data_IF_555723809159
#
_entry.id   IF_555723809159
#
_cell.length_a   1.000
_cell.length_b   1.000
_cell.length_c   1.000
_cell.angle_alpha   90.00
_cell.angle_beta   90.00
_cell.angle_gamma   90.00
#
_symmetry.space_group_name_H-M   'P 1'
#
loop_
_entity.id
_entity.type
_entity.pdbx_description
1 polymer ?
#
# COMPACT_ATOMS: atom_id res chain seq x y z
N UNK A 1 14.05 15.32 7.32
CA UNK A 1 13.53 13.85 6.65
C UNK A 1 12.73 14.02 5.56
N UNK A 2 12.92 12.85 4.58
CA UNK A 2 12.12 12.75 3.63
C UNK A 2 10.89 12.20 3.93
N UNK A 3 10.15 12.05 3.26
CA UNK A 3 8.63 11.05 3.55
C UNK A 3 8.20 10.57 2.29
N UNK A 4 8.10 9.54 2.26
CA UNK A 4 7.55 8.96 0.36
C UNK A 4 6.06 8.26 0.96
N UNK A 5 5.22 9.05 0.04
CA UNK A 5 3.79 8.34 0.54
C UNK A 5 3.63 7.74 -1.23
N UNK A 6 3.08 6.48 -1.20
CA UNK A 6 2.29 5.52 -2.14
C UNK A 6 1.20 5.95 -2.52
N UNK A 7 0.46 6.53 -3.21
CA UNK A 7 -0.93 6.58 -3.92
C UNK A 7 -0.77 5.77 -5.49
N UNK A 8 0.07 5.06 -5.69
CA UNK A 8 0.04 4.12 -7.07
C UNK A 8 -1.87 3.22 -7.15
N UNK A 9 -1.92 2.76 -5.81
CA UNK A 9 -3.39 2.14 -5.58
C UNK A 9 -4.38 3.09 -6.12
N UNK A 10 -4.66 4.62 -6.33
CA UNK A 10 -5.76 5.55 -6.48
C UNK A 10 -5.85 5.24 -8.18
N UNK A 11 -6.93 5.19 -8.87
CA UNK A 11 -7.50 5.75 -10.16
C UNK A 11 -7.98 7.13 -10.57
N UNK A 12 -8.29 7.93 -9.50
CA UNK A 12 -8.41 9.29 -9.02
C UNK A 12 -8.25 9.99 -8.10
N UNK A 13 -8.16 11.26 -7.89
CA UNK A 13 -8.25 11.49 -7.00
C UNK A 13 -9.12 12.52 -5.86
N UNK A 14 -10.04 11.75 -6.83
CA UNK A 14 -11.43 12.32 -6.38
C UNK A 14 -12.56 11.64 -4.77
N UNK A 15 -12.57 12.52 -3.52
CA UNK A 15 -12.54 12.49 -2.23
C UNK A 15 -14.19 11.80 -2.10
N UNK A 16 -15.01 11.65 -2.91
CA UNK A 16 -15.94 11.03 -2.71
C UNK A 16 -15.89 9.40 -2.20
N UNK A 17 -14.48 8.41 -2.96
CA UNK A 17 -14.34 6.97 -2.57
C UNK A 17 -14.10 7.54 -0.94
N UNK A 18 -14.34 7.10 -0.68
CA UNK A 18 -13.49 6.76 1.23
C UNK A 18 -11.65 7.08 1.19
N UNK A 19 -11.45 6.03 0.84
CA UNK A 19 -10.13 5.41 0.97
C UNK A 19 -9.26 6.81 -0.21
N UNK A 20 -9.50 7.54 -1.16
CA UNK A 20 -9.13 8.30 -1.48
C UNK A 20 -9.75 9.66 -0.65
N UNK A 21 -10.32 9.92 0.25
CA UNK A 21 -10.53 11.25 1.30
C UNK A 21 -9.47 11.10 2.50
N UNK A 22 -9.27 9.37 2.68
CA UNK A 22 -8.62 9.29 3.78
C UNK A 22 -7.27 9.35 3.04
N UNK A 23 -6.68 9.06 2.08
CA UNK A 23 -4.91 9.17 1.49
C UNK A 23 -5.32 10.82 1.54
N UNK A 24 -6.02 11.81 0.88
CA UNK A 24 -6.05 12.90 0.72
C UNK A 24 -5.93 14.28 1.77
N UNK A 25 -6.94 13.45 3.26
CA UNK A 25 -6.24 13.91 4.57
C UNK A 25 -5.09 13.79 5.53
N UNK A 26 -4.20 12.59 4.64
CA UNK A 26 -3.28 12.21 5.63
C UNK A 26 -2.09 13.20 4.63
N UNK A 27 -2.11 13.55 3.30
CA UNK A 27 -1.00 14.42 2.71
C UNK A 27 -1.64 15.66 2.95
N UNK A 28 -2.77 16.49 3.25
CA UNK A 28 -2.82 17.85 4.09
C UNK A 28 -2.31 17.49 5.32
N UNK A 29 -2.48 17.06 6.06
CA UNK A 29 -1.99 17.16 7.77
C UNK A 29 -0.61 16.83 7.61
N UNK A 30 0.32 16.20 6.79
CA UNK A 30 1.44 16.25 6.42
C UNK A 30 1.97 17.40 5.83
N UNK A 31 1.53 17.92 4.81
CA UNK A 31 1.77 19.70 4.58
C UNK A 31 1.60 20.30 5.41
N UNK A 32 0.97 20.44 6.58
CA UNK A 32 0.71 21.31 7.41
C UNK A 32 1.84 21.36 8.67
N UNK A 33 2.20 19.69 8.92
CA UNK A 33 3.08 19.94 9.68
C UNK A 33 4.30 20.35 9.82
N UNK A 34 5.24 21.14 8.39
CA UNK A 34 6.14 21.47 8.02
C UNK A 34 7.84 20.74 8.43
N UNK A 35 7.42 19.57 9.20
CA UNK A 35 8.51 18.91 9.35
C UNK A 35 9.20 17.63 8.73
N UNK A 36 8.57 17.79 7.37
CA UNK A 36 8.96 16.80 6.34
C UNK A 36 8.83 17.30 5.27
N UNK A 37 9.86 17.02 3.88
CA UNK A 37 9.61 17.06 2.92
C UNK A 37 8.91 15.91 2.27
N UNK A 38 7.82 15.51 1.28
CA UNK A 38 6.85 14.92 1.12
C UNK A 38 7.00 14.52 -0.50
N UNK A 39 7.67 13.03 -0.26
CA UNK A 39 7.78 12.22 -2.35
C UNK A 39 6.57 11.61 -2.14
N UNK A 40 5.43 12.05 -2.90
CA UNK A 40 4.70 11.48 -3.91
C UNK A 40 4.42 10.52 -4.89
N UNK A 41 4.51 9.15 -4.79
CA UNK A 41 4.48 8.36 -5.53
C UNK A 41 3.44 7.71 -6.42
N UNK A 42 2.73 8.09 -8.05
CA UNK A 42 1.45 8.12 -8.35
C UNK A 42 1.58 6.88 -9.40
N UNK A 43 0.75 6.23 -10.02
CA UNK A 43 0.72 5.48 -10.84
C UNK A 43 0.56 6.96 -12.49
N UNK A 44 0.19 6.19 -13.75
CA UNK A 44 0.45 7.08 -14.80
C UNK A 44 -0.95 7.92 -14.96
N UNK A 45 -1.84 7.08 -14.50
CA UNK A 45 -3.11 7.58 -14.46
C UNK A 45 -3.33 9.20 -13.59
N UNK A 46 -3.07 8.85 -12.65
CA UNK A 46 -3.03 9.97 -11.22
C UNK A 46 -2.14 11.53 -12.00
N UNK A 47 -0.97 11.19 -12.16
CA UNK A 47 0.31 11.74 -12.06
C UNK A 47 0.22 13.36 -12.23
N UNK A 48 -0.27 13.87 -13.72
CA UNK A 48 -0.95 14.85 -13.75
C UNK A 48 -1.58 15.65 -12.70
N UNK A 49 -2.82 14.85 -12.49
CA UNK A 49 -3.76 15.91 -11.70
C UNK A 49 -3.14 15.56 -10.09
N UNK A 50 -2.14 14.93 -9.63
CA UNK A 50 -1.50 15.23 -8.56
C UNK A 50 -0.50 15.88 -8.57
N UNK A 51 -0.07 16.05 -9.37
CA UNK A 51 1.43 16.89 -9.77
C UNK A 51 0.67 18.63 -9.71
N UNK A 52 -0.85 18.97 -9.90
CA UNK A 52 -1.15 20.04 -10.05
C UNK A 52 -1.27 19.92 -8.65
N UNK A 53 -2.53 19.50 -8.20
CA UNK A 53 -2.41 19.38 -6.61
C UNK A 53 -1.91 19.19 -5.91
N UNK A 54 -0.35 18.56 -5.91
CA UNK A 54 0.28 18.73 -4.27
C UNK A 54 1.84 19.39 -4.87
N UNK A 55 2.08 19.39 -6.02
CA UNK A 55 3.75 20.00 -6.41
C UNK A 55 3.63 21.37 -5.62
N UNK A 56 4.70 21.45 -4.84
CA UNK A 56 5.04 22.58 -3.77
C UNK A 56 6.53 22.71 -3.40
N UNK A 57 7.49 23.46 -3.06
CA UNK A 57 8.46 23.44 -2.91
C UNK A 57 9.12 22.41 -1.20
N UNK A 58 7.87 22.14 -0.98
CA UNK A 58 7.91 20.84 0.33
C UNK A 58 7.60 19.46 -0.70
N UNK A 59 6.69 19.50 -1.61
CA UNK A 59 6.33 18.64 -1.96
C UNK A 59 6.75 17.98 -3.62
N UNK A 60 7.40 17.37 -3.35
CA UNK A 60 7.72 16.14 -5.11
C UNK A 60 6.78 15.33 -5.55
N UNK A 61 6.36 15.41 -6.82
CA UNK A 61 5.46 14.22 -7.19
C UNK A 61 6.18 13.52 -8.43
N UNK A 62 6.09 12.43 -8.19
CA UNK A 62 6.85 11.44 -8.89
C UNK A 62 5.67 10.07 -9.91
N UNK A 63 5.96 9.73 -10.84
CA UNK A 63 5.83 9.19 -11.27
C UNK A 63 6.14 7.74 -11.51
N UNK A 64 5.65 6.73 -11.11
CA UNK A 64 6.91 5.05 -11.26
C UNK A 64 5.90 5.00 -12.14
N UNK A 65 6.72 4.04 -13.56
CA UNK A 65 6.55 3.48 -14.31
C UNK A 65 5.89 2.23 -14.54
N UNK A 66 5.00 1.88 -14.98
CA UNK A 66 4.26 0.86 -15.38
C UNK A 66 4.65 -0.15 -16.28
N UNK A 67 5.75 -0.33 -16.44
CA UNK A 67 6.81 -1.59 -17.53
C UNK A 67 6.24 -2.64 -16.87
N UNK A 68 6.06 -2.67 -15.15
CA UNK A 68 5.59 -4.01 -14.60
C UNK A 68 4.49 -4.25 -14.32
N UNK A 69 3.49 -3.17 -14.69
CA UNK A 69 2.24 -3.56 -14.77
C UNK A 69 1.55 -4.93 -15.84
N UNK A 70 2.20 -4.96 -16.66
CA UNK A 70 2.48 -6.01 -17.66
C UNK A 70 2.43 -7.44 -17.03
N UNK A 71 3.56 -7.47 -16.59
CA UNK A 71 4.32 -8.51 -15.64
C UNK A 71 3.52 -9.28 -14.29
N UNK A 72 3.23 -8.03 -13.59
CA UNK A 72 2.48 -8.16 -12.83
C UNK A 72 0.80 -8.78 -13.17
N UNK A 73 0.32 -8.56 -14.26
CA UNK A 73 -1.05 -8.62 -14.85
C UNK A 73 -0.84 -10.29 -15.01
N UNK A 74 0.50 -10.77 -15.99
CA UNK A 74 0.24 -12.16 -16.19
C UNK A 74 1.01 -13.29 -14.69
N UNK A 75 1.25 -12.59 -13.65
CA UNK A 75 1.78 -13.68 -12.62
C UNK A 75 0.58 -13.59 -11.89
N UNK A 76 -0.04 -11.63 -11.81
CA UNK A 76 -1.93 -12.37 -10.73
C UNK A 76 -2.66 -13.77 -11.35
N UNK A 77 -2.63 -13.69 -12.87
CA UNK A 77 -3.57 -14.66 -13.72
C UNK A 77 -2.68 -15.85 -13.13
N UNK A 78 -1.59 -16.52 -13.23
CA UNK A 78 -0.63 -17.49 -12.92
C UNK A 78 -1.15 -17.59 -11.07
N UNK A 79 -0.83 -17.16 -10.67
CA UNK A 79 -1.39 -16.60 -9.19
C UNK A 79 -2.76 -17.32 -8.73
N UNK A 80 -3.79 -17.03 -9.41
CA UNK A 80 -4.88 -17.01 -9.17
C UNK A 80 -5.54 -18.33 -9.95
N UNK A 81 -4.77 -19.05 -11.14
CA UNK A 81 -4.90 -20.34 -11.52
C UNK A 81 -4.57 -20.75 -10.43
N UNK A 82 -3.25 -21.09 -10.01
CA UNK A 82 -2.79 -22.11 -9.19
C UNK A 82 -3.55 -21.83 -7.81
N UNK A 83 -4.18 -21.02 -7.36
CA UNK A 83 -4.53 -20.26 -6.05
C UNK A 83 -5.95 -21.11 -5.94
N UNK A 84 -6.50 -21.54 -7.17
CA UNK A 84 -7.61 -22.31 -7.77
C UNK A 84 -7.45 -23.99 -7.19
N UNK A 85 -6.42 -24.39 -7.07
CA UNK A 85 -5.95 -25.81 -6.99
C UNK A 85 -5.03 -25.68 -5.21
N UNK A 86 -4.94 -24.43 -4.29
CA UNK A 86 -4.85 -24.57 -3.21
C UNK A 86 -3.14 -24.31 -3.47
N UNK A 87 -2.46 -23.90 -4.04
CA UNK A 87 -0.94 -24.03 -4.59
C UNK A 87 -0.81 -22.71 -4.47
N UNK A 88 -0.30 -22.01 -3.33
CA UNK A 88 0.63 -20.83 -2.91
C UNK A 88 2.01 -20.61 -3.00
N UNK A 89 2.60 -20.14 -4.20
CA UNK A 89 4.25 -19.63 -4.23
C UNK A 89 4.49 -18.44 -3.61
N UNK A 90 3.80 -17.67 -2.71
CA UNK A 90 4.01 -16.76 -2.13
C UNK A 90 5.77 -16.33 -2.34
N UNK A 91 6.58 -16.88 -1.84
CA UNK A 91 8.09 -17.18 -1.98
C UNK A 91 8.83 -16.80 -3.25
N UNK A 92 8.71 -17.59 -4.29
CA UNK A 92 8.97 -17.22 -5.53
C UNK A 92 8.66 -15.97 -6.29
N UNK A 93 7.60 -15.52 -6.75
CA UNK A 93 6.75 -14.12 -6.79
C UNK A 93 7.49 -13.30 -6.49
N UNK A 94 7.98 -13.10 -4.72
CA UNK A 94 9.04 -12.04 -3.88
C UNK A 94 10.25 -12.14 -4.64
N UNK A 95 10.53 -13.17 -4.93
CA UNK A 95 12.11 -13.90 -5.31
C UNK A 95 12.37 -13.00 -6.72
N UNK A 96 10.64 -13.17 -7.80
CA UNK A 96 11.36 -12.46 -9.36
C UNK A 96 10.94 -10.99 -9.32
N UNK A 97 10.04 -10.57 -8.34
CA UNK A 97 9.68 -9.16 -8.83
C UNK A 97 10.80 -8.21 -8.25
N UNK A 98 11.42 -8.71 -7.41
CA UNK A 98 12.91 -7.93 -6.61
C UNK A 98 13.97 -7.80 -7.90
N UNK A 99 13.92 -8.86 -8.81
CA UNK A 99 15.15 -8.60 -9.51
C UNK A 99 14.96 -7.82 -10.67
N UNK A 100 13.20 -7.65 -11.38
CA UNK A 100 12.82 -6.82 -12.27
C UNK A 100 12.64 -5.54 -12.05
N UNK A 101 12.24 -4.95 -10.32
CA UNK A 101 12.65 -3.88 -10.03
C UNK A 101 13.43 -3.07 -9.37
N UNK A 102 14.48 -3.47 -9.54
CA UNK A 102 15.39 -3.28 -8.18
C UNK A 102 15.62 -1.23 -9.08
N UNK A 103 15.98 -0.82 -10.00
CA UNK A 103 16.24 0.48 -10.52
C UNK A 103 14.57 1.11 -9.96
N UNK A 104 13.49 0.72 -9.89
CA UNK A 104 12.45 1.37 -9.13
C UNK A 104 12.27 1.17 -7.54
N UNK A 105 12.65 0.48 -6.98
CA UNK A 105 13.20 0.31 -5.47
C UNK A 105 14.29 1.43 -5.18
N UNK A 106 15.54 1.59 -5.87
CA UNK A 106 16.50 2.12 -5.56
C UNK A 106 16.04 4.14 -5.65
N UNK A 107 15.25 3.99 -6.89
CA UNK A 107 14.81 5.36 -7.38
C UNK A 107 14.25 6.11 -5.73
N UNK A 108 13.02 4.89 -5.26
CA UNK A 108 12.24 5.51 -4.09
C UNK A 108 13.44 5.17 -2.78
N UNK A 109 14.31 4.76 -2.55
CA UNK A 109 15.08 4.56 -1.46
C UNK A 109 16.21 5.80 -1.41
N UNK A 110 16.66 6.06 -2.61
CA UNK A 110 17.34 7.22 -2.96
C UNK A 110 16.67 8.98 -2.79
N UNK A 111 15.07 8.78 -2.52
CA UNK A 111 14.55 9.90 -2.47
C UNK A 111 13.66 9.93 -0.91
N UNK A 112 13.37 8.53 -0.34
CA UNK A 112 12.80 8.65 0.87
C UNK A 112 13.50 7.63 1.87
N UNK A 113 13.30 8.07 3.26
CA UNK A 113 14.08 8.03 4.58
C UNK A 113 12.82 6.87 5.17
N UNK A 114 11.61 7.21 4.67
CA UNK A 114 10.30 6.16 5.25
C UNK A 114 9.66 6.14 3.71
N UNK A 115 8.99 5.33 3.71
CA UNK A 115 7.81 4.78 2.91
C UNK A 115 6.40 4.36 3.96
N UNK A 116 5.62 5.25 3.16
CA UNK A 116 4.06 4.88 3.73
C UNK A 116 2.93 4.61 2.77
N UNK A 117 2.50 3.39 2.64
CA UNK A 117 1.66 3.10 1.49
C UNK A 117 0.06 2.57 2.55
N UNK A 118 -0.31 4.11 1.99
CA UNK A 118 -2.09 4.48 2.80
C UNK A 118 -2.76 3.17 2.35
N UNK A 119 -2.85 2.03 1.67
CA UNK A 119 -3.55 1.02 1.83
C UNK A 119 -2.95 -0.31 1.46
N UNK A 120 -3.66 -1.28 1.89
CA UNK A 120 -3.22 -2.44 1.78
C UNK A 120 -3.11 -2.80 -0.04
N UNK A 121 -1.47 -2.95 -0.33
CA UNK A 121 -1.23 -2.99 -1.71
C UNK A 121 -0.04 -3.84 -1.67
N UNK A 122 -0.03 -4.61 -2.97
CA UNK A 122 1.52 -5.75 -3.31
C UNK A 122 2.59 -4.85 -2.65
N UNK A 123 3.31 -4.62 -1.98
CA UNK A 123 4.38 -4.29 -1.68
C UNK A 123 5.47 -5.79 -2.07
N UNK A 124 5.96 -5.28 -3.26
CA UNK A 124 6.72 -6.00 -4.16
C UNK A 124 7.80 -6.29 -3.96
N UNK A 125 8.50 -5.31 -3.26
CA UNK A 125 9.75 -4.96 -2.86
C UNK A 125 10.11 -5.27 -1.15
N UNK A 126 11.10 -5.59 -0.98
CA UNK A 126 12.12 -5.44 0.27
C UNK A 126 12.76 -4.16 0.18
N UNK A 127 12.28 -2.71 0.61
CA UNK A 127 13.21 -1.37 0.79
C UNK A 127 14.29 -2.07 2.08
N UNK A 128 15.12 -1.16 1.73
CA UNK A 128 16.04 -1.12 2.77
C UNK A 128 15.59 -0.07 3.78
N UNK A 129 14.37 0.91 3.07
CA UNK A 129 13.88 1.80 4.36
C UNK A 129 12.96 1.66 5.14
N UNK A 130 12.88 2.30 6.03
CA UNK A 130 11.82 2.09 6.46
C UNK A 130 10.21 2.09 6.00
N UNK A 131 9.14 0.99 6.03
CA UNK A 131 7.77 0.86 5.74
C UNK A 131 6.85 0.69 6.73
N UNK A 132 5.52 1.86 6.51
CA UNK A 132 4.67 1.67 6.97
C UNK A 132 3.56 1.42 5.78
N UNK A 133 2.51 0.47 6.17
CA UNK A 133 1.09 0.20 5.93
C UNK A 133 0.11 0.33 6.54
N UNK A 134 -0.84 1.17 5.55
CA UNK A 134 -2.46 0.91 6.63
C UNK A 134 -3.36 -0.15 5.89
N UNK A 135 -4.08 -0.64 6.78
CA UNK A 135 -4.91 -1.81 6.43
C UNK A 135 -6.02 -1.03 6.79
N UNK A 136 -7.01 -1.25 6.40
CA UNK A 136 -8.34 -0.47 6.91
C UNK A 136 -9.32 -1.24 7.53
N UNK A 137 -9.40 -2.90 6.65
CA UNK A 137 -10.24 -3.47 7.14
C UNK A 137 -9.29 -5.34 6.70
N UNK A 138 -10.36 -6.26 6.95
CA UNK A 138 -10.40 -7.84 6.73
C UNK A 138 -11.82 -8.09 6.72
N UNK A 139 -12.27 -7.63 5.67
CA UNK A 139 -13.79 -7.76 5.29
C UNK A 139 -13.52 -9.19 4.49
N UNK A 140 -12.71 -9.57 3.83
CA UNK A 140 -12.43 -10.96 2.81
C UNK A 140 -12.30 -12.10 4.01
N UNK A 141 -12.05 -11.95 5.27
CA UNK A 141 -11.66 -12.64 6.15
C UNK A 141 -12.16 -13.13 6.76
N UNK A 142 -13.33 -11.76 7.17
CA UNK A 142 -14.96 -12.01 7.86
C UNK A 142 -16.26 -12.76 7.33
N UNK A 143 -15.78 -12.40 6.36
CA UNK A 143 -17.30 -12.37 5.09
C UNK A 143 -17.22 -12.75 4.12
N UNK A 144 -16.62 -13.97 3.94
CA UNK A 144 -15.24 -14.62 2.33
C UNK A 144 -17.08 -14.85 1.12
N UNK A 145 -17.97 -14.41 1.82
CA UNK A 145 -19.29 -15.06 0.92
C UNK A 145 -19.41 -13.96 -0.13
N UNK A 146 -18.98 -13.01 0.68
CA UNK A 146 -19.45 -11.64 -0.72
C UNK A 146 -18.31 -10.87 -1.68
N UNK A 147 -17.48 -12.07 -1.87
CA UNK A 147 -16.10 -12.07 -2.82
C UNK A 147 -16.14 -13.59 -3.54
N UNK A 148 -15.54 -13.15 -4.88
CA UNK A 148 -15.51 -14.01 -5.63
C UNK A 148 -14.15 -14.65 -5.10
N UNK A 149 -14.31 -16.58 -5.51
CA UNK A 149 -12.61 -16.99 -5.46
C UNK A 149 -11.60 -16.03 -6.08
N UNK A 150 -11.69 -15.88 -6.76
CA UNK A 150 -10.59 -14.87 -7.74
C UNK A 150 -10.12 -14.13 -6.67
N UNK A 151 -11.19 -13.17 -6.44
CA UNK A 151 -10.67 -11.69 -5.39
C UNK A 151 -10.42 -12.31 -3.38
N UNK A 152 -10.68 -13.15 -3.38
CA UNK A 152 -10.32 -14.04 -2.19
C UNK A 152 -9.05 -14.04 -2.42
N UNK A 153 -8.59 -14.85 -3.50
CA UNK A 153 -7.00 -15.24 -3.50
C UNK A 153 -6.04 -14.17 -3.80
N UNK A 154 -6.78 -13.02 -4.70
CA UNK A 154 -5.67 -11.87 -4.95
C UNK A 154 -5.57 -11.16 -3.55
N UNK A 155 -6.90 -10.79 -2.99
CA UNK A 155 -6.67 -10.23 -1.31
C UNK A 155 -5.82 -11.07 -0.04
N UNK A 156 -5.84 -12.42 -0.18
CA UNK A 156 -5.25 -12.69 0.70
C UNK A 156 -3.79 -12.57 0.70
N UNK A 157 -3.61 -12.84 -1.16
CA UNK A 157 -2.18 -12.68 -1.69
C UNK A 157 -1.15 -11.29 -1.23
N UNK A 158 -2.47 -10.41 -1.57
CA UNK A 158 -2.05 -8.64 -1.10
C UNK A 158 -1.32 -8.67 0.61
N UNK A 159 -2.34 -9.22 1.42
CA UNK A 159 -2.51 -8.49 2.91
C UNK A 159 -1.53 -9.39 3.71
N UNK A 160 -1.32 -10.29 3.19
CA UNK A 160 -0.18 -11.58 3.64
C UNK A 160 1.41 -10.78 2.73
N UNK A 161 1.23 -10.81 2.17
CA UNK A 161 2.98 -10.34 1.43
C UNK A 161 2.90 -8.47 1.83
N UNK A 162 1.88 -7.90 1.72
CA UNK A 162 1.97 -6.83 2.39
C UNK A 162 2.86 -6.73 4.04
N UNK A 163 2.13 -7.44 4.38
CA UNK A 163 1.99 -7.59 6.31
C UNK A 163 3.35 -8.18 6.24
N UNK A 164 3.80 -8.92 5.43
CA UNK A 164 5.39 -9.10 5.84
C UNK A 164 6.41 -8.43 5.15
N UNK A 165 6.52 -7.79 4.52
CA UNK A 165 7.16 -6.88 3.68
C UNK A 165 7.21 -5.56 5.08
N UNK A 166 6.27 -4.99 5.39
CA UNK A 166 6.53 -3.76 6.20
C UNK A 166 6.70 -4.15 7.63
N UNK A 167 7.45 -2.51 7.87
CA UNK A 167 8.09 -3.08 9.02
C UNK A 167 6.90 -2.87 10.47
N UNK A 168 6.42 -2.00 10.00
CA UNK A 168 5.15 -1.12 10.65
C UNK A 168 3.47 -1.50 9.53
N UNK A 169 2.61 -2.31 10.78
CA UNK A 169 1.65 -1.86 10.26
C UNK A 169 0.51 -1.32 11.02
N UNK A 170 -0.64 -0.39 10.39
CA UNK A 170 -1.25 0.90 10.85
C UNK A 170 -3.01 0.19 10.97
N UNK A 171 -3.65 -0.49 12.04
CA UNK A 171 -4.87 -0.56 12.05
C UNK A 171 -5.77 0.41 12.76
N UNK A 172 -6.95 0.27 11.71
CA UNK A 172 -7.96 1.76 12.27
C UNK A 172 -8.65 1.24 13.71
N UNK A 173 -8.47 0.13 14.32
CA UNK A 173 -8.57 0.18 15.68
C UNK A 173 -7.73 -0.83 16.17
N UNK A 174 -8.51 -1.37 17.72
CA UNK A 174 -8.01 -2.20 18.83
C UNK A 174 -8.73 -3.60 18.43
N UNK A 175 -9.66 -3.44 17.37
CA UNK A 175 -10.32 -4.69 17.28
C UNK A 175 -9.44 -4.99 15.22
N UNK A 176 -9.32 -4.19 14.83
CA UNK A 176 -8.59 -4.81 13.54
C UNK A 176 -7.64 -5.32 14.02
N UNK A 177 -6.71 -4.70 15.07
CA UNK A 177 -5.59 -5.15 15.31
C UNK A 177 -5.26 -6.61 16.02
N UNK A 178 -6.32 -6.90 16.93
CA UNK A 178 -7.05 -8.63 17.29
C UNK A 178 -7.13 -9.19 16.07
N UNK A 179 -8.02 -8.84 14.84
CA UNK A 179 -7.90 -9.52 13.85
C UNK A 179 -7.21 -9.44 13.16
N UNK A 180 -6.14 -8.96 12.59
CA UNK A 180 -4.92 -9.28 12.33
C UNK A 180 -4.33 -10.13 12.83
N UNK A 181 -4.20 -10.08 14.36
CA UNK A 181 -3.07 -11.57 15.09
C UNK A 181 -4.11 -13.13 15.13
N UNK A 182 -4.98 -12.33 14.95
CA UNK A 182 -6.45 -13.98 15.01
C UNK A 182 -5.94 -14.60 13.65
N UNK A 183 -6.10 -14.09 12.27
CA UNK A 183 -5.94 -14.05 10.83
C UNK A 183 -4.30 -14.23 9.94
N UNK A 184 -3.77 -13.73 10.98
CA UNK A 184 -1.64 -13.77 10.66
C UNK A 184 -1.52 -13.82 11.61
N UNK A 185 -1.58 -14.85 12.31
CA UNK A 185 -0.61 -14.97 13.66
C UNK A 185 0.78 -14.65 13.21
N UNK A 186 1.56 -15.03 11.95
CA UNK A 186 2.60 -14.66 11.89
C UNK A 186 2.81 -13.37 12.45
N UNK A 187 2.68 -11.96 12.54
CA UNK A 187 2.24 -10.88 12.83
C UNK A 187 2.49 -10.63 14.43
N UNK A 188 2.83 -11.61 15.29
CA UNK A 188 2.46 -11.38 16.50
C UNK A 188 3.90 -10.74 16.87
N UNK A 189 4.84 -10.84 16.39
CA UNK A 189 6.11 -10.01 16.70
C UNK A 189 6.26 -8.46 16.03
N UNK A 190 5.46 -8.24 15.12
CA UNK A 190 5.61 -7.15 14.35
C UNK A 190 4.89 -6.01 14.73
N UNK A 191 5.06 -4.76 15.30
CA UNK A 191 4.98 -3.38 15.34
C UNK A 191 3.63 -3.21 14.75
N UNK A 192 2.44 -3.41 15.63
CA UNK A 192 1.40 -2.66 15.11
C UNK A 192 0.40 -1.55 15.68
N UNK A 193 0.51 -0.12 14.73
CA UNK A 193 0.11 0.86 15.85
C UNK A 193 -1.41 0.88 15.61
N UNK A 194 -2.22 1.51 15.97
CA UNK A 194 -3.36 2.20 16.18
C UNK A 194 -3.94 3.33 15.63
N UNK A 195 -4.44 3.85 14.87
CA UNK A 195 -4.52 5.03 14.06
C UNK A 195 -5.57 5.15 13.55
N UNK A 196 -6.31 5.67 14.62
CA UNK A 196 -8.06 6.16 14.29
C UNK A 196 -8.37 6.94 12.93
N UNK A 197 -9.05 6.62 11.87
CA UNK A 197 -9.38 7.54 11.04
C UNK A 197 -10.02 8.73 11.74
N UNK A 198 -9.62 9.79 11.58
CA UNK A 198 -10.30 11.20 11.82
C UNK A 198 -11.64 11.67 10.60
N UNK A 199 -12.48 12.12 12.00
CA UNK A 199 -13.46 13.22 11.25
C UNK A 199 -12.99 14.19 10.54
N UNK A 200 -13.65 14.86 9.44
CA UNK A 200 -13.14 16.10 9.08
C UNK A 200 -13.87 16.89 9.65
N UNK A 201 -13.93 17.48 10.76
CA UNK A 201 -14.69 18.84 11.87
C UNK A 201 -14.91 20.31 10.21
N UNK A 202 -14.98 20.03 9.63
CA UNK A 202 -15.31 21.17 8.33
C UNK A 202 -17.46 20.19 8.27
N UNK A 203 -17.77 20.17 9.21
CA UNK A 203 -19.46 20.25 8.84
C UNK A 203 -19.81 21.57 8.87
#
# INVERSE_FOLDING_TARGET
>A
MNLGIDITFLDTLDEKQGVNRYAMGIINELKNTNKYKIQIYTNQKIYKDAKKKFLSKKINVYQLNSSYEVIKKIFYFFLVFLGFFNIYFFKLHYLFINLINEKEKKFIEDKSDILIFLNAQDISYNFDIKTIINFHDLLHKRFPNFFSKKELILREYVYRNSSFNSDVLIASSFFMKREFLKFYYFLKNKRIIIMREGINKKI
#
